data_IF_852531681185
#
_entry.id   IF_852531681185
#
_cell.length_a   1.000
_cell.length_b   1.000
_cell.length_c   1.000
_cell.angle_alpha   90.00
_cell.angle_beta   90.00
_cell.angle_gamma   90.00
#
_symmetry.space_group_name_H-M   'P 1'
#
loop_
_entity.id
_entity.type
_entity.pdbx_description
1 polymer ?
#
# COMPACT_ATOMS: atom_id res chain seq x y z
N UNK A 1 -8.15 -64.47 2.20
CA UNK A 1 -6.64 -63.54 1.56
C UNK A 1 -7.04 -62.59 0.31
N UNK A 2 -7.86 -61.42 1.01
CA UNK A 2 -7.96 -60.24 0.02
C UNK A 2 -6.76 -59.63 -0.57
N UNK A 3 -6.45 -60.38 -1.95
CA UNK A 3 -5.61 -59.84 -2.75
C UNK A 3 -5.54 -58.40 -3.28
N UNK A 4 -4.18 -57.82 -2.43
CA UNK A 4 -3.98 -56.28 -2.50
C UNK A 4 -3.93 -56.01 -3.81
N UNK A 5 -4.65 -55.27 -4.83
CA UNK A 5 -4.15 -54.89 -5.80
C UNK A 5 -3.19 -53.51 -5.79
N UNK A 6 -2.03 -54.17 -5.80
CA UNK A 6 -0.83 -53.00 -6.45
C UNK A 6 -1.42 -51.59 -7.65
N UNK A 7 -0.57 -50.19 -7.03
CA UNK A 7 -0.95 -49.75 -8.34
C UNK A 7 0.23 -50.48 -9.45
N UNK A 8 -0.13 -50.05 -10.56
CA UNK A 8 1.06 -50.81 -11.77
C UNK A 8 1.92 -49.59 -11.83
N UNK A 9 3.53 -49.84 -12.46
CA UNK A 9 4.10 -49.09 -12.57
C UNK A 9 3.84 -47.57 -13.36
N UNK A 10 3.17 -48.29 -14.71
CA UNK A 10 2.75 -47.62 -15.54
C UNK A 10 1.54 -46.46 -15.28
N UNK A 11 0.53 -46.56 -14.40
CA UNK A 11 -0.52 -45.80 -13.72
C UNK A 11 0.20 -44.52 -13.39
N UNK A 12 1.54 -44.90 -12.67
CA UNK A 12 2.13 -43.72 -11.89
C UNK A 12 2.85 -43.15 -12.82
N UNK A 13 3.21 -43.09 -13.67
CA UNK A 13 4.09 -42.56 -14.65
C UNK A 13 2.89 -41.36 -15.88
N UNK A 14 1.65 -42.55 -16.06
CA UNK A 14 1.04 -41.42 -16.65
C UNK A 14 0.31 -40.49 -15.83
N UNK A 15 0.01 -40.29 -14.67
CA UNK A 15 0.01 -39.69 -13.57
C UNK A 15 1.02 -38.27 -13.37
N UNK A 16 2.10 -38.91 -13.14
CA UNK A 16 3.11 -37.21 -13.40
C UNK A 16 3.36 -37.25 -14.86
N UNK A 17 3.04 -37.65 -16.07
CA UNK A 17 3.01 -37.20 -16.95
C UNK A 17 1.48 -35.94 -17.33
N UNK A 18 0.62 -36.56 -16.80
CA UNK A 18 -0.26 -35.26 -17.02
C UNK A 18 -0.12 -34.43 -15.54
N UNK A 19 0.09 -34.19 -15.01
CA UNK A 19 0.57 -33.18 -13.73
C UNK A 19 1.42 -32.77 -14.49
N UNK A 20 2.98 -33.07 -15.37
CA UNK A 20 4.03 -32.09 -15.76
C UNK A 20 3.18 -31.24 -17.14
N UNK A 21 2.06 -31.74 -17.57
CA UNK A 21 1.47 -31.06 -18.95
C UNK A 21 1.10 -29.79 -18.42
N UNK A 22 -0.18 -30.11 -17.06
CA UNK A 22 -0.82 -29.36 -16.75
C UNK A 22 -0.43 -28.14 -15.65
N UNK A 23 0.99 -28.68 -15.16
CA UNK A 23 2.10 -27.37 -14.29
C UNK A 23 2.40 -26.86 -15.20
N UNK A 24 3.32 -26.89 -16.75
CA UNK A 24 3.72 -26.10 -17.77
C UNK A 24 2.59 -25.33 -18.40
N UNK A 25 1.95 -25.87 -18.13
CA UNK A 25 0.48 -24.75 -18.87
C UNK A 25 -0.23 -23.91 -17.89
N UNK A 26 -0.15 -24.57 -16.62
CA UNK A 26 -1.14 -23.69 -15.61
C UNK A 26 0.30 -22.52 -14.53
N UNK A 27 1.15 -22.86 -14.80
CA UNK A 27 2.21 -21.83 -13.89
C UNK A 27 2.68 -20.60 -14.90
N UNK A 28 2.29 -20.42 -16.13
CA UNK A 28 3.17 -18.66 -16.52
C UNK A 28 1.51 -17.78 -15.89
N UNK A 29 0.40 -18.62 -16.71
CA UNK A 29 -0.72 -18.19 -15.96
C UNK A 29 -1.26 -17.44 -14.84
N UNK A 30 -0.84 -18.48 -13.98
CA UNK A 30 -0.56 -18.41 -11.93
C UNK A 30 0.11 -16.66 -11.76
N UNK A 31 1.69 -16.88 -12.89
CA UNK A 31 2.13 -15.51 -12.34
C UNK A 31 1.46 -14.41 -12.89
N UNK A 32 1.21 -14.21 -14.51
CA UNK A 32 0.32 -13.23 -14.47
C UNK A 32 -0.74 -12.60 -13.79
N UNK A 33 -1.89 -13.72 -13.36
CA UNK A 33 -3.10 -13.20 -12.20
C UNK A 33 -2.18 -12.80 -11.32
N UNK A 34 -1.25 -12.93 -10.34
CA UNK A 34 -0.30 -12.48 -9.11
C UNK A 34 0.07 -11.08 -9.30
N UNK A 35 0.81 -10.84 -10.76
CA UNK A 35 1.22 -9.43 -10.98
C UNK A 35 -0.42 -8.18 -10.99
N UNK A 36 -1.17 -9.25 -12.04
CA UNK A 36 -1.86 -8.35 -12.04
C UNK A 36 -3.46 -8.18 -10.76
N UNK A 37 -2.87 -9.38 -10.04
CA UNK A 37 -3.90 -9.22 -8.58
C UNK A 37 -2.84 -8.06 -7.20
N UNK A 38 -1.77 -8.11 -7.42
CA UNK A 38 -0.31 -7.08 -6.95
C UNK A 38 -1.13 -5.67 -7.60
N UNK A 39 -1.01 -5.65 -8.60
CA UNK A 39 -1.16 -3.85 -9.60
C UNK A 39 -2.75 -3.69 -8.95
N UNK A 40 -3.67 -4.44 -9.09
CA UNK A 40 -5.22 -4.09 -8.06
C UNK A 40 -4.71 -3.84 -6.90
N UNK A 41 -4.43 -4.49 -6.41
CA UNK A 41 -3.97 -4.33 -4.88
C UNK A 41 -3.40 -2.83 -4.89
N UNK A 42 -2.30 -2.41 -5.41
CA UNK A 42 -1.36 -1.31 -4.99
C UNK A 42 -2.43 0.30 -5.59
N UNK A 43 -3.35 -0.06 -6.81
CA UNK A 43 -4.12 0.58 -7.34
C UNK A 43 -5.30 1.36 -5.89
N UNK A 44 -5.66 0.01 -5.48
CA UNK A 44 -6.73 0.02 -4.15
C UNK A 44 -6.27 0.77 -3.44
N UNK A 45 -5.32 0.68 -2.60
CA UNK A 45 -4.47 1.26 -1.97
C UNK A 45 -4.79 2.95 -2.50
N UNK A 46 -3.76 2.96 -2.86
CA UNK A 46 -3.42 4.44 -3.63
C UNK A 46 -4.74 5.27 -4.11
N UNK A 47 -5.75 4.74 -4.47
CA UNK A 47 -6.79 5.03 -3.96
C UNK A 47 -7.84 5.43 -3.26
N UNK A 48 -7.59 4.66 -2.43
CA UNK A 48 -8.39 5.07 -1.13
C UNK A 48 -7.45 6.05 -0.43
N UNK A 49 -6.41 6.19 -0.32
CA UNK A 49 -5.32 7.15 0.03
C UNK A 49 -5.71 8.57 -0.42
N UNK A 50 -5.58 8.65 -1.76
CA UNK A 50 -6.09 9.93 -2.45
C UNK A 50 -7.21 10.32 -2.44
N UNK A 51 -8.49 9.72 -1.63
CA UNK A 51 -10.03 9.64 -1.02
C UNK A 51 -9.96 9.96 0.55
N UNK A 52 -9.05 9.82 1.03
CA UNK A 52 -8.41 10.02 2.03
C UNK A 52 -7.62 11.35 2.31
N UNK A 53 -6.62 11.98 1.07
CA UNK A 53 -6.34 13.59 0.71
C UNK A 53 -7.60 14.44 0.51
N UNK A 54 -8.11 13.97 -0.15
CA UNK A 54 -9.54 14.88 -0.72
C UNK A 54 -10.18 14.68 0.39
N UNK A 55 -10.66 14.20 1.42
CA UNK A 55 -11.64 14.52 2.62
C UNK A 55 -10.90 14.99 3.41
N UNK A 56 -9.53 15.02 4.10
CA UNK A 56 -9.18 15.83 5.07
C UNK A 56 -8.82 16.90 4.62
N UNK A 57 -8.67 17.48 3.28
CA UNK A 57 -8.32 18.40 2.52
C UNK A 57 -10.18 19.16 2.42
N UNK A 58 -10.93 18.69 2.47
CA UNK A 58 -12.56 19.37 2.21
C UNK A 58 -12.76 19.58 3.35
N UNK A 59 -12.10 18.55 4.85
CA UNK A 59 -12.88 19.09 6.44
C UNK A 59 -11.81 20.59 6.63
N UNK A 60 -10.82 20.32 6.07
CA UNK A 60 -9.63 21.49 6.12
C UNK A 60 -10.21 23.38 5.86
N UNK A 61 -11.26 22.60 4.13
CA UNK A 61 -12.25 24.12 3.78
C UNK A 61 -13.42 24.12 4.97
N UNK A 62 -13.54 23.29 5.42
CA UNK A 62 -14.95 23.05 6.47
C UNK A 62 -14.52 24.04 7.51
N UNK A 63 -13.31 23.91 8.13
CA UNK A 63 -12.84 24.69 9.03
C UNK A 63 -12.41 26.03 8.74
N UNK A 64 -12.73 26.64 7.71
CA UNK A 64 -12.08 27.96 7.65
C UNK A 64 -11.37 28.45 6.96
N UNK A 65 -10.45 27.42 6.29
CA UNK A 65 -9.14 27.53 5.48
C UNK A 65 -7.99 28.63 5.71
N UNK A 66 -7.76 28.08 6.76
CA UNK A 66 -6.30 29.17 7.79
C UNK A 66 -5.35 28.90 6.83
N UNK A 67 -4.83 29.98 6.86
CA UNK A 67 -3.53 29.96 5.88
C UNK A 67 -2.02 29.79 7.03
N UNK A 68 -2.26 28.90 7.96
CA UNK A 68 -1.08 28.11 8.63
C UNK A 68 -1.49 27.09 8.83
N UNK A 69 -0.49 25.95 8.85
CA UNK A 69 -0.16 24.59 9.10
C UNK A 69 -0.63 24.51 10.76
N UNK A 70 -1.64 23.40 10.89
CA UNK A 70 -2.03 23.19 12.04
C UNK A 70 -3.17 21.58 11.45
N UNK A 71 -3.60 21.48 13.16
CA UNK A 71 -4.44 20.37 12.83
C UNK A 71 -5.91 20.84 12.18
N UNK A 72 -6.60 19.36 11.28
CA UNK A 72 -8.14 19.31 10.83
C UNK A 72 -8.89 19.15 11.89
N UNK A 73 -9.13 19.87 12.87
CA UNK A 73 -10.51 19.75 13.55
C UNK A 73 -11.55 18.55 13.20
N UNK A 74 -11.77 17.33 13.82
CA UNK A 74 -12.92 16.61 13.15
C UNK A 74 -12.01 15.41 12.56
N UNK A 75 -10.86 15.69 12.04
CA UNK A 75 -10.53 14.41 10.63
C UNK A 75 -9.19 13.66 11.71
N UNK A 76 -9.02 12.16 11.07
CA UNK A 76 -8.20 11.45 11.60
C UNK A 76 -8.34 10.01 11.71
N UNK A 77 -7.53 9.14 12.29
CA UNK A 77 -8.10 8.17 12.54
C UNK A 77 -8.04 7.89 13.71
N UNK A 78 -8.55 6.55 14.49
CA UNK A 78 -8.12 6.34 15.47
C UNK A 78 -6.78 6.16 16.78
N UNK A 79 -5.62 6.32 15.62
CA UNK A 79 -4.34 5.97 15.61
C UNK A 79 -3.81 7.43 15.39
N UNK A 80 -4.23 8.67 15.37
CA UNK A 80 -3.98 9.95 15.46
C UNK A 80 -4.53 11.26 14.73
N UNK A 81 -4.01 12.59 15.35
CA UNK A 81 -4.90 13.67 14.74
C UNK A 81 -4.32 14.19 13.22
N UNK A 82 -4.82 13.98 12.12
CA UNK A 82 -4.21 14.83 10.62
C UNK A 82 -4.14 16.60 10.88
N UNK A 83 -2.76 16.68 10.57
CA UNK A 83 -2.71 17.91 10.28
C UNK A 83 -2.96 18.12 8.72
N UNK A 84 -2.50 19.61 8.85
CA UNK A 84 -2.81 20.23 7.52
C UNK A 84 -1.57 21.27 6.94
N UNK A 85 -0.78 21.48 6.16
CA UNK A 85 0.35 22.47 5.94
C UNK A 85 -0.36 23.87 5.48
N UNK A 86 0.14 24.74 5.31
CA UNK A 86 -0.51 26.13 4.77
C UNK A 86 -1.66 26.51 3.16
N UNK A 87 -1.53 25.00 2.64
CA UNK A 87 -2.29 24.89 1.71
C UNK A 87 -3.29 23.85 1.85
N UNK A 88 -3.93 23.45 3.01
CA UNK A 88 -4.68 22.86 3.02
C UNK A 88 -4.67 21.35 3.03
N UNK A 89 -3.52 20.86 2.44
CA UNK A 89 -2.56 19.50 2.12
C UNK A 89 -2.32 18.61 3.55
N UNK A 90 -3.04 17.42 3.49
CA UNK A 90 -2.46 16.41 4.70
C UNK A 90 -0.77 16.43 5.17
N UNK A 91 -0.67 16.63 6.44
CA UNK A 91 0.68 16.45 6.98
C UNK A 91 0.52 15.99 8.64
N UNK A 92 1.55 15.11 8.87
CA UNK A 92 1.68 14.49 10.28
C UNK A 92 1.59 15.33 11.03
N UNK A 93 1.92 16.57 11.41
CA UNK A 93 2.06 17.44 12.36
C UNK A 93 2.06 19.19 11.84
N UNK A 94 2.15 19.84 13.09
CA UNK A 94 2.42 20.96 12.82
C UNK A 94 3.59 21.67 12.26
N UNK A 95 4.46 21.06 11.92
CA UNK A 95 6.10 22.05 12.02
C UNK A 95 6.19 21.98 10.09
N UNK A 96 5.69 21.44 9.31
CA UNK A 96 5.53 21.85 7.67
C UNK A 96 6.15 20.58 7.25
N UNK A 97 6.84 19.73 8.15
CA UNK A 97 7.33 18.72 7.18
C UNK A 97 6.51 17.56 7.57
N UNK A 98 6.70 16.75 6.00
CA UNK A 98 5.46 15.65 6.51
C UNK A 98 6.25 14.22 7.07
N UNK A 99 5.55 13.70 7.95
CA UNK A 99 5.88 12.18 8.05
C UNK A 99 5.19 11.41 7.24
N UNK A 100 6.18 10.55 6.65
CA UNK A 100 5.21 9.75 5.23
C UNK A 100 3.59 8.77 6.08
N UNK A 101 4.64 8.25 6.90
CA UNK A 101 4.12 6.89 7.78
C UNK A 101 3.10 7.91 8.92
N UNK A 102 3.15 8.80 9.13
CA UNK A 102 1.78 9.67 9.78
C UNK A 102 0.90 10.02 9.00
N UNK A 103 1.06 10.76 8.13
CA UNK A 103 0.15 11.04 7.15
C UNK A 103 -0.40 9.61 6.62
N UNK A 104 0.11 8.62 6.38
CA UNK A 104 -0.56 7.28 5.69
C UNK A 104 -1.73 6.78 6.90
N UNK A 105 -0.87 6.68 8.19
CA UNK A 105 -1.67 5.69 9.36
C UNK A 105 -2.84 7.04 10.01
N UNK A 106 -2.55 8.47 9.73
CA UNK A 106 -3.87 9.28 9.75
C UNK A 106 -5.28 9.18 8.74
N UNK A 107 -4.53 8.75 7.62
CA UNK A 107 -5.49 8.99 6.44
C UNK A 107 -6.09 7.84 6.44
N UNK A 108 -5.29 6.30 6.56
CA UNK A 108 -5.98 5.53 6.33
C UNK A 108 -7.10 4.95 7.55
N UNK A 109 -8.29 4.24 7.16
CA UNK A 109 -8.70 3.42 8.30
C UNK A 109 -8.62 2.00 8.68
N UNK A 110 -9.40 1.61 10.12
CA UNK A 110 -8.76 0.23 10.33
C UNK A 110 -8.93 -0.55 9.73
N UNK A 111 -7.79 -1.60 9.15
CA UNK A 111 -7.59 -2.05 7.98
C UNK A 111 -7.04 -2.15 6.94
N UNK A 112 -6.61 -0.93 7.25
CA UNK A 112 -5.17 -0.17 5.90
C UNK A 112 -3.99 -1.30 6.06
N UNK A 113 -3.20 -1.20 4.84
CA UNK A 113 -1.97 -1.74 4.83
C UNK A 113 -1.08 -1.07 5.78
N UNK A 114 -0.32 -1.99 6.26
CA UNK A 114 0.50 -1.23 7.50
C UNK A 114 1.79 -0.60 6.53
N UNK A 115 3.00 0.53 7.17
CA UNK A 115 3.45 0.83 6.51
C UNK A 115 4.64 1.41 7.75
N UNK A 116 6.18 1.24 7.16
CA UNK A 116 7.13 0.96 8.08
C UNK A 116 8.22 1.99 6.75
N UNK A 117 9.13 2.37 7.90
CA UNK A 117 10.83 2.87 7.17
C UNK A 117 11.53 1.83 6.91
N UNK A 118 12.33 2.01 5.57
CA UNK A 118 13.00 0.75 5.05
C UNK A 118 14.03 0.66 6.36
N UNK A 119 15.02 1.61 6.86
CA UNK A 119 16.11 1.83 7.56
C UNK A 119 15.64 0.84 8.87
N UNK A 120 14.78 0.30 8.88
CA UNK A 120 14.38 -0.36 10.21
C UNK A 120 14.04 -1.76 10.30
N UNK A 121 13.99 -2.51 10.73
CA UNK A 121 13.83 -4.34 10.66
C UNK A 121 12.31 -4.59 10.28
N UNK A 122 11.36 -3.01 10.83
CA UNK A 122 9.53 -3.15 10.74
C UNK A 122 9.44 -3.04 8.88
N UNK A 123 10.12 -2.75 8.25
CA UNK A 123 9.99 -2.21 6.78
C UNK A 123 9.99 -4.41 6.20
N UNK A 124 10.29 -4.48 6.84
CA UNK A 124 11.15 -6.25 6.91
C UNK A 124 9.80 -6.65 6.72
N UNK A 125 8.48 -6.62 7.69
CA UNK A 125 7.20 -7.09 7.80
C UNK A 125 6.11 -6.42 7.67
N UNK A 126 5.99 -4.76 7.36
CA UNK A 126 5.00 -3.84 6.77
C UNK A 126 4.74 -4.56 5.41
N UNK A 127 3.18 -3.80 4.72
CA UNK A 127 3.36 -3.99 3.19
C UNK A 127 3.56 -3.10 2.46
N UNK A 128 3.59 -1.75 3.38
CA UNK A 128 4.73 -0.84 2.55
C UNK A 128 5.84 -0.28 3.27
N UNK A 129 7.08 0.24 2.31
CA UNK A 129 7.63 0.91 3.52
C UNK A 129 8.01 2.34 2.65
N UNK A 130 8.69 3.30 3.15
CA UNK A 130 9.30 4.86 3.44
C UNK A 130 10.96 4.78 2.79
N UNK A 131 11.63 4.69 2.62
CA UNK A 131 13.12 5.48 2.60
C UNK A 131 13.64 6.09 3.44
N UNK A 132 12.80 7.57 3.33
CA UNK A 132 12.97 8.75 4.36
C UNK A 132 11.71 8.73 5.21
N UNK A 133 11.42 8.62 6.46
CA UNK A 133 10.06 9.11 6.12
C UNK A 133 9.73 10.57 6.36
N UNK A 134 10.45 11.41 6.94
CA UNK A 134 10.78 13.31 6.36
C UNK A 134 11.57 13.57 5.53
N UNK A 135 10.95 13.29 4.23
CA UNK A 135 11.73 13.48 2.68
C UNK A 135 12.08 14.85 2.58
N UNK A 136 13.54 15.12 2.25
CA UNK A 136 13.57 16.53 1.87
C UNK A 136 13.10 17.21 0.89
N UNK A 137 12.38 16.32 0.11
CA UNK A 137 11.46 16.82 -1.17
C UNK A 137 9.87 16.60 -0.14
N UNK A 138 9.24 17.11 -0.80
CA UNK A 138 7.96 17.18 -0.45
C UNK A 138 6.93 16.34 -1.02
N UNK A 139 7.52 15.16 -1.27
CA UNK A 139 7.05 13.64 -1.83
C UNK A 139 7.28 12.81 -0.84
N UNK A 140 6.34 12.38 -0.54
CA UNK A 140 6.15 10.68 0.45
C UNK A 140 6.09 9.58 -0.73
N UNK A 141 7.08 8.80 -1.09
CA UNK A 141 6.90 7.20 -1.77
C UNK A 141 6.57 6.70 -0.80
N UNK A 142 5.48 5.82 -1.21
CA UNK A 142 5.12 4.25 -0.44
C UNK A 142 5.42 3.23 -1.46
N UNK A 143 6.42 2.85 -1.19
CA UNK A 143 7.28 1.64 -1.65
C UNK A 143 6.35 -0.14 -1.58
N UNK A 144 5.72 -0.83 -2.45
CA UNK A 144 5.23 -2.26 -1.98
C UNK A 144 5.88 -2.99 -1.52
N UNK A 145 6.02 -3.90 -0.44
CA UNK A 145 7.22 -4.38 0.10
C UNK A 145 6.92 -5.68 -0.93
N UNK A 146 6.46 -6.23 -1.28
CA UNK A 146 6.08 -7.14 -2.21
C UNK A 146 6.73 -7.06 -3.43
N UNK A 147 6.55 -6.00 -4.26
CA UNK A 147 7.21 -5.71 -5.80
C UNK A 147 7.93 -4.20 -5.48
N UNK A 148 9.05 -4.06 -5.28
CA UNK A 148 9.58 -2.64 -5.53
C UNK A 148 9.67 -1.66 -6.50
N UNK A 149 9.03 -2.45 -7.65
CA UNK A 149 8.85 -1.73 -9.01
C UNK A 149 6.95 -0.97 -8.68
N UNK A 150 6.45 -1.24 -7.75
CA UNK A 150 5.16 -0.73 -7.39
C UNK A 150 5.28 0.02 -5.92
N UNK A 151 4.52 1.60 -6.30
CA UNK A 151 4.36 2.63 -5.22
C UNK A 151 3.35 3.31 -5.57
N UNK A 152 3.52 4.25 -4.01
CA UNK A 152 2.17 5.47 -3.90
C UNK A 152 3.06 6.47 -3.77
N UNK A 153 3.35 7.36 -4.83
CA UNK A 153 3.87 8.46 -4.45
C UNK A 153 2.66 10.01 -3.93
N UNK A 154 2.89 10.58 -3.02
CA UNK A 154 1.57 12.08 -2.64
C UNK A 154 2.97 13.05 -2.50
N UNK A 155 2.28 14.21 -2.94
CA UNK A 155 3.05 15.26 -3.14
C UNK A 155 1.85 16.33 -2.15
N UNK A 156 2.68 16.57 -0.89
CA UNK A 156 2.31 17.53 0.02
C UNK A 156 1.98 19.09 -0.41
N UNK A 157 2.63 19.14 -1.27
CA UNK A 157 2.54 20.99 -2.08
C UNK A 157 1.43 21.20 -2.63
N UNK A 158 1.03 19.94 -3.37
CA UNK A 158 0.08 20.10 -5.03
C UNK A 158 -1.24 19.28 -3.98
N UNK A 159 -1.13 18.06 -3.52
CA UNK A 159 -2.44 17.17 -2.91
C UNK A 159 -2.18 15.86 -4.06
N UNK A 160 -1.27 15.83 -4.63
CA UNK A 160 -0.87 15.02 -6.10
C UNK A 160 -0.92 13.90 -5.31
N UNK A 161 -1.59 12.49 -6.17
CA UNK A 161 -1.54 11.09 -5.73
C UNK A 161 -0.83 10.37 -7.04
N UNK A 162 0.16 9.65 -7.36
CA UNK A 162 0.31 9.04 -8.13
C UNK A 162 0.53 7.76 -8.16
N UNK A 163 0.33 6.75 -8.91
CA UNK A 163 0.21 5.35 -8.28
C UNK A 163 1.26 4.76 -9.44
N UNK A 164 2.14 4.15 -9.05
CA UNK A 164 2.84 2.95 -10.11
C UNK A 164 2.73 1.77 -10.09
N UNK A 165 2.08 1.18 -10.98
CA UNK A 165 1.50 -0.17 -11.14
C UNK A 165 2.55 -1.26 -11.92
#
# INVERSE_FOLDING_TARGET
>A
MTKQSGFTLIELIIVILILSILAATALPRFIDVQDDAKEAAVAGVGGAFASGIALAHAQWFANGAVATAGLIPGYGSSTGDVYANTSGWPIDDSSSTASCTGVWNGLLQTGAPTVGVAATTAAATTDYYVTADVPASNICTFTYTADDTKNIAYNNSTGAVTVTK
#
